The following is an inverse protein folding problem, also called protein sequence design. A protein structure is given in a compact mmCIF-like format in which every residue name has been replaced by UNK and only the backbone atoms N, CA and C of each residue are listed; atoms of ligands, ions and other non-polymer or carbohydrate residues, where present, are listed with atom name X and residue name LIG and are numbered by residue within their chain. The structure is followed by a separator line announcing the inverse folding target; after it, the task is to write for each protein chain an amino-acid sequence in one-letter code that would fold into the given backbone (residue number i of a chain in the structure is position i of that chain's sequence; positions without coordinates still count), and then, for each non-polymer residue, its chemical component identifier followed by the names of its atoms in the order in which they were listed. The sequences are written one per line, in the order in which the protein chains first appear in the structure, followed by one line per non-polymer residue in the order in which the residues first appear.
data_IF_217200464318
#
_entry.id   IF_217200464318
#
_cell.length_a   1.000
_cell.length_b   1.000
_cell.length_c   1.000
_cell.angle_alpha   90.00
_cell.angle_beta   90.00
_cell.angle_gamma   90.00
#
_symmetry.space_group_name_H-M   'P 1'
#
loop_
_entity.id
_entity.type
_entity.pdbx_description
1 polymer ?
#
# COMPACT_ATOMS: atom_id res chain seq x y z
N UNK A 1 9.39 15.98 -9.23
CA UNK A 1 8.80 14.63 -8.92
C UNK A 1 7.94 14.49 -7.04
N UNK A 2 8.80 14.85 -6.61
CA UNK A 2 9.09 14.72 -4.94
C UNK A 2 8.03 16.32 -4.40
N UNK A 3 8.42 17.26 -4.81
CA UNK A 3 7.19 18.04 -4.24
C UNK A 3 6.07 18.14 -4.47
N UNK A 4 5.43 17.74 -5.56
CA UNK A 4 4.12 16.93 -5.50
C UNK A 4 3.85 16.46 -5.02
N UNK A 5 4.62 14.90 -4.71
CA UNK A 5 4.16 13.82 -3.72
C UNK A 5 4.08 14.20 -2.61
N UNK A 6 5.08 15.10 -2.05
CA UNK A 6 4.55 15.64 -0.62
C UNK A 6 3.28 16.39 -0.57
N UNK A 7 3.01 17.38 -1.64
CA UNK A 7 1.73 17.88 -1.14
C UNK A 7 0.30 16.78 -1.44
N UNK A 8 0.37 15.97 -2.45
CA UNK A 8 -0.14 15.07 -1.92
C UNK A 8 -0.90 13.92 -0.93
N UNK A 9 0.86 14.11 -0.25
CA UNK A 9 0.58 13.41 1.17
C UNK A 9 -0.17 14.26 2.28
N UNK A 10 0.45 15.50 1.83
CA UNK A 10 -0.13 16.56 2.90
C UNK A 10 -1.78 16.67 2.83
N UNK A 11 -1.96 16.99 1.56
CA UNK A 11 -4.00 17.20 1.54
C UNK A 11 -4.47 15.92 1.71
N UNK A 12 -4.04 14.88 1.02
CA UNK A 12 -4.53 13.38 1.54
C UNK A 12 -4.84 13.30 3.22
N UNK A 13 -3.92 13.55 3.74
CA UNK A 13 -4.12 13.57 5.29
C UNK A 13 -4.89 14.71 6.29
N UNK A 14 -5.09 15.63 5.20
CA UNK A 14 -6.33 16.49 5.72
C UNK A 14 -7.97 15.58 5.27
N UNK A 15 -8.15 15.02 4.16
CA UNK A 15 -8.92 13.65 3.61
C UNK A 15 -9.20 13.06 4.66
N UNK A 16 -8.49 11.91 5.68
CA UNK A 16 -8.29 11.14 5.89
C UNK A 16 -8.50 12.06 7.43
N UNK A 17 -8.51 12.77 7.71
CA UNK A 17 -8.83 13.17 9.40
C UNK A 17 -10.32 13.79 9.48
N UNK A 18 -10.85 13.93 8.41
CA UNK A 18 -12.11 14.50 7.99
C UNK A 18 -13.11 12.82 7.86
N UNK A 19 -12.44 11.99 6.82
CA UNK A 19 -13.03 10.24 7.50
C UNK A 19 -13.08 9.16 7.66
N UNK A 20 -12.65 9.72 9.17
CA UNK A 20 -12.45 8.85 10.42
C UNK A 20 -11.35 8.52 10.66
N UNK A 21 -10.25 9.60 10.39
CA UNK A 21 -8.68 9.14 10.78
C UNK A 21 -8.53 7.79 10.10
N UNK A 22 -7.59 6.98 11.29
CA UNK A 22 -6.92 5.95 10.92
C UNK A 22 -8.14 5.03 10.38
N UNK A 23 -9.12 4.86 10.26
CA UNK A 23 -10.10 3.93 10.15
C UNK A 23 -10.39 4.22 8.61
N UNK A 24 -10.08 5.36 7.96
CA UNK A 24 -10.50 5.81 6.65
C UNK A 24 -9.92 4.67 5.36
N UNK A 25 -10.36 5.05 4.43
CA UNK A 25 -9.34 3.94 3.28
C UNK A 25 -9.11 5.11 1.94
N UNK A 26 -8.33 4.27 1.36
CA UNK A 26 -8.43 5.53 -0.01
C UNK A 26 -7.80 4.26 -1.05
N UNK A 27 -8.51 5.04 -2.37
CA UNK A 27 -8.63 3.87 -3.25
C UNK A 27 -7.65 3.94 -4.48
N UNK A 28 -7.06 2.38 -4.08
CA UNK A 28 -5.71 2.50 -4.97
C UNK A 28 -4.70 2.87 -6.08
N UNK A 29 -5.21 3.11 -7.37
CA UNK A 29 -5.10 3.21 -8.18
C UNK A 29 -5.48 4.94 -8.19
N UNK A 30 -5.91 5.83 -7.13
CA UNK A 30 -5.68 7.06 -7.74
C UNK A 30 -4.92 7.47 -6.16
N UNK A 31 -4.39 7.04 -5.41
CA UNK A 31 -3.50 7.24 -3.70
C UNK A 31 -2.29 8.19 -4.02
N UNK A 32 -1.98 8.66 -2.80
CA UNK A 32 -0.78 9.31 -2.27
C UNK A 32 0.15 7.72 -2.19
N UNK A 33 1.34 8.29 -3.70
CA UNK A 33 2.39 6.87 -3.39
C UNK A 33 3.27 6.81 -2.51
N UNK A 34 3.09 7.78 -1.58
CA UNK A 34 4.16 7.44 -0.06
C UNK A 34 3.28 6.97 0.63
N UNK A 35 1.89 6.99 1.00
CA UNK A 35 0.79 6.14 1.73
C UNK A 35 1.53 5.28 2.91
N UNK A 36 1.79 5.51 4.28
CA UNK A 36 2.84 5.05 5.06
C UNK A 36 2.23 3.66 5.33
N UNK A 37 0.81 3.62 5.57
CA UNK A 37 0.03 2.75 5.79
C UNK A 37 -0.95 2.06 5.00
N UNK A 38 -0.47 1.97 3.92
CA UNK A 38 -0.96 1.34 2.30
C UNK A 38 -1.67 0.20 2.52
N UNK A 39 -1.00 -0.75 3.42
CA UNK A 39 -1.91 -2.14 3.50
C UNK A 39 -3.18 -2.01 3.85
N UNK A 40 -3.70 -0.87 5.28
CA UNK A 40 -4.60 -1.11 5.51
C UNK A 40 -5.73 -0.06 4.86
N UNK A 41 -4.70 1.30 4.03
CA UNK A 41 -5.76 2.30 3.41
C UNK A 41 -5.91 1.40 2.21
N UNK A 42 -5.40 0.85 1.50
CA UNK A 42 -5.77 0.53 0.20
C UNK A 42 -7.08 -0.73 -0.02
N UNK A 43 -6.69 -1.93 1.45
CA UNK A 43 -7.05 -3.41 1.01
C UNK A 43 -7.69 -3.65 2.40
N UNK A 44 -7.82 -2.60 3.58
CA UNK A 44 -9.19 -2.55 4.83
C UNK A 44 -8.46 -2.94 5.98
N UNK A 45 -8.53 -4.11 6.52
CA UNK A 45 -8.47 -4.21 7.80
C UNK A 45 -7.12 -5.18 7.47
N UNK A 46 -6.03 -5.69 8.76
CA UNK A 46 -4.99 -6.51 8.98
C UNK A 46 -5.21 -7.82 8.07
N UNK A 47 -6.39 -8.11 9.08
CA UNK A 47 -6.73 -9.84 8.33
C UNK A 47 -7.32 -9.60 6.54
N UNK A 48 -7.93 -8.58 6.38
CA UNK A 48 -8.24 -8.36 5.06
C UNK A 48 -6.70 -8.61 3.83
N UNK A 49 -5.77 -7.76 4.53
CA UNK A 49 -4.51 -7.79 3.52
C UNK A 49 -3.87 -8.99 3.78
N UNK A 50 -3.41 -9.59 5.15
CA UNK A 50 -3.21 -10.83 5.27
C UNK A 50 -3.91 -12.17 4.68
N UNK A 51 -5.27 -12.21 4.57
CA UNK A 51 -5.84 -12.89 3.58
C UNK A 51 -5.38 -12.70 1.93
N UNK A 52 -5.42 -11.50 1.87
CA UNK A 52 -4.79 -11.10 0.30
C UNK A 52 -3.22 -12.24 -0.06
N UNK A 53 -2.58 -11.55 0.80
CA UNK A 53 -1.36 -12.27 1.01
C UNK A 53 -1.06 -13.40 1.01
N UNK A 54 -1.98 -14.03 2.00
CA UNK A 54 -1.96 -15.40 1.15
C UNK A 54 -2.43 -15.84 -0.17
N UNK A 55 -3.56 -15.58 -0.50
CA UNK A 55 -3.92 -15.94 -1.77
C UNK A 55 -2.98 -15.73 -3.01
N UNK A 56 -2.04 -14.60 -2.95
CA UNK A 56 -0.77 -14.14 -3.86
C UNK A 56 0.46 -15.02 -3.59
N UNK A 57 0.62 -15.53 -2.38
CA UNK A 57 1.70 -16.53 -2.14
C UNK A 57 1.36 -17.91 -2.52
N UNK A 58 0.27 -17.74 -2.70
CA UNK A 58 -0.37 -19.49 -3.64
C UNK A 58 -0.47 -19.27 -4.96
N UNK A 59 -0.59 -18.51 -5.39
CA UNK A 59 -0.90 -18.27 -6.62
C UNK A 59 0.45 -18.18 -7.69
N UNK A 60 1.26 -16.70 -6.60
CA UNK A 60 2.62 -16.44 -7.19
C UNK A 60 3.79 -16.44 -5.82
N UNK A 61 3.92 -17.74 -6.04
CA UNK A 61 4.83 -18.49 -4.91
C UNK A 61 6.19 -17.71 -4.97
N UNK A 62 6.69 -17.43 -6.49
CA UNK A 62 7.86 -16.81 -6.85
C UNK A 62 8.12 -15.83 -6.58
N UNK A 63 7.04 -14.73 -6.55
CA UNK A 63 6.73 -13.04 -6.76
C UNK A 63 7.44 -12.58 -7.75
N UNK A 64 7.25 -13.72 -8.74
CA UNK A 64 6.97 -12.62 -10.54
C UNK A 64 6.50 -11.31 -10.54
N UNK A 65 5.39 -11.33 -10.02
CA UNK A 65 4.38 -10.36 -10.20
C UNK A 65 4.64 -9.01 -8.98
N UNK A 66 5.63 -8.34 -8.72
CA UNK A 66 5.65 -7.34 -7.90
C UNK A 66 5.00 -5.69 -8.34
N UNK A 67 4.63 -5.07 -7.30
CA UNK A 67 4.51 -3.42 -7.88
C UNK A 67 4.56 -2.89 -6.94
N UNK A 68 4.69 -1.48 -6.81
CA UNK A 68 4.84 -0.42 -5.59
C UNK A 68 3.62 -0.74 -4.79
N UNK A 69 3.34 -1.10 -3.50
CA UNK A 69 2.42 -0.86 -2.70
C UNK A 69 1.30 -1.83 -3.33
N UNK A 70 1.67 -3.43 -3.77
CA UNK A 70 0.77 -4.22 -3.99
C UNK A 70 0.60 -5.19 -3.01
N UNK A 71 -0.50 -5.45 -2.82
CA UNK A 71 -0.35 -7.03 -1.95
C UNK A 71 0.79 -7.61 -2.00
N UNK A 72 1.89 -7.95 -1.02
CA UNK A 72 3.08 -8.40 -1.30
C UNK A 72 4.32 -7.79 -1.49
N UNK A 73 3.64 -6.33 -1.80
CA UNK A 73 5.74 -5.99 -1.88
C UNK A 73 6.07 -5.41 -0.74
N UNK A 74 5.42 -6.06 0.68
CA UNK A 74 6.57 -5.90 1.62
C UNK A 74 7.16 -6.86 2.12
N UNK A 75 7.08 -7.33 1.16
CA UNK A 75 8.15 -8.94 1.42
C UNK A 75 9.40 -8.14 0.12
N UNK A 76 9.88 -7.14 -0.45
CA UNK A 76 10.88 -6.86 -1.39
C UNK A 76 11.01 -5.60 -0.86
N UNK A 77 12.63 -5.13 -1.43
CA UNK A 77 13.12 -3.45 -0.82
C UNK A 77 12.28 -2.49 -1.80
N UNK A 78 12.30 -1.26 -1.27
CA UNK A 78 11.67 -0.25 -1.62
C UNK A 78 11.68 0.26 -2.95
N UNK A 79 12.70 -0.47 -4.02
CA UNK A 79 12.78 -0.21 -5.55
C UNK A 79 12.38 -1.55 -6.55
N UNK A 80 11.71 -2.75 -5.34
CA UNK A 80 11.11 -4.04 -5.40
C UNK A 80 12.47 -5.11 -6.08
N UNK A 81 13.47 -4.51 -6.46
CA UNK A 81 14.51 -5.52 -7.05
C UNK A 81 15.27 -6.16 -5.77
N UNK A 82 14.84 -6.20 -5.28
CA UNK A 82 15.59 -7.14 -3.94
C UNK A 82 14.29 -7.91 -2.72
N UNK A 83 14.56 -9.10 -2.44
CA UNK A 83 13.57 -9.68 -1.70
C UNK A 83 14.07 -8.62 -0.44
N UNK A 84 13.82 -8.97 0.77
CA UNK A 84 14.26 -9.16 1.99
C UNK A 84 13.74 -10.08 3.19
N UNK A 85 14.08 -10.97 2.72
CA UNK A 85 14.05 -12.08 3.03
C UNK A 85 15.57 -12.36 4.31
#
# INVERSE_FOLDING_TARGET
QEILAKLVTEKGNILQTIAGGSQSGAYMNEADPNEKYWQQKFFGTIENYNKLKSIKNRVDPNGIFVCNKCVGSDDWSDDLNCRID
#
